data_IF_113942671895
#
_entry.id   IF_113942671895
#
_cell.length_a   1.000
_cell.length_b   1.000
_cell.length_c   1.000
_cell.angle_alpha   90.00
_cell.angle_beta   90.00
_cell.angle_gamma   90.00
#
_symmetry.space_group_name_H-M   'P 1'
#
loop_
_entity.id
_entity.type
_entity.pdbx_description
1 polymer ?
#
# COMPACT_ATOMS: atom_id res chain seq x y z
N UNK A 1 24.53 78.17 25.87
CA UNK A 1 24.08 77.57 23.76
C UNK A 1 24.78 77.00 23.39
N UNK A 2 26.08 76.54 23.69
CA UNK A 2 27.12 75.21 23.16
C UNK A 2 26.90 74.25 23.75
N UNK A 3 26.56 74.13 24.96
CA UNK A 3 26.18 72.69 25.83
C UNK A 3 24.89 71.84 25.27
N UNK A 4 23.72 72.68 25.20
CA UNK A 4 23.07 72.09 25.32
C UNK A 4 22.67 71.65 23.32
N UNK A 5 23.63 72.86 22.43
CA UNK A 5 23.78 72.29 21.09
C UNK A 5 24.41 71.11 20.77
N UNK A 6 25.63 71.02 21.42
CA UNK A 6 26.32 69.64 21.71
C UNK A 6 25.04 68.63 21.89
N UNK A 7 24.39 68.12 22.80
CA UNK A 7 23.31 67.27 23.73
C UNK A 7 22.57 67.16 22.60
N UNK A 8 21.91 68.41 21.55
CA UNK A 8 21.20 67.60 20.43
C UNK A 8 21.76 67.14 19.31
N UNK A 9 22.74 67.45 18.89
CA UNK A 9 23.91 66.92 18.23
C UNK A 9 24.05 65.18 18.29
N UNK A 10 24.29 65.58 19.53
CA UNK A 10 24.72 64.00 20.53
C UNK A 10 23.61 63.00 19.96
N UNK A 11 22.17 63.57 20.62
CA UNK A 11 21.05 62.65 20.56
C UNK A 11 20.72 62.46 18.91
N UNK A 12 21.11 63.14 17.71
CA UNK A 12 20.92 62.89 16.60
C UNK A 12 21.80 61.93 16.23
N UNK A 13 23.13 62.22 16.61
CA UNK A 13 23.89 61.09 16.30
C UNK A 13 23.81 59.74 17.04
N UNK A 14 23.43 60.36 17.87
CA UNK A 14 22.74 58.65 18.76
C UNK A 14 21.46 57.84 17.64
N UNK A 15 20.70 58.26 17.49
CA UNK A 15 19.46 58.00 16.64
C UNK A 15 19.40 57.59 15.57
N UNK A 16 20.89 58.35 14.80
CA UNK A 16 20.91 57.68 13.56
C UNK A 16 21.73 56.78 13.83
N UNK A 17 22.91 56.23 14.35
CA UNK A 17 23.64 55.40 14.92
C UNK A 17 22.54 54.12 14.82
N UNK A 18 21.90 54.54 16.30
CA UNK A 18 20.93 53.20 16.13
C UNK A 18 19.93 52.94 14.59
N UNK A 19 19.85 53.76 14.25
CA UNK A 19 18.94 53.71 13.06
C UNK A 19 19.65 52.57 11.79
N UNK A 20 21.35 53.21 11.66
CA UNK A 20 22.14 52.58 10.94
C UNK A 20 22.11 51.49 11.34
N UNK A 21 22.38 50.94 13.14
CA UNK A 21 22.37 49.65 13.14
C UNK A 21 21.23 48.64 13.05
N UNK A 22 20.16 49.44 13.46
CA UNK A 22 18.80 48.69 12.75
C UNK A 22 18.83 48.31 11.14
N UNK A 23 19.01 49.18 10.77
CA UNK A 23 19.03 49.44 9.03
C UNK A 23 20.06 48.26 8.22
N UNK A 24 21.19 48.78 9.49
CA UNK A 24 22.24 47.41 8.72
C UNK A 24 21.58 45.67 8.90
N UNK A 25 21.64 46.00 9.84
CA UNK A 25 20.87 44.38 10.58
C UNK A 25 19.90 44.01 9.96
N UNK A 26 18.70 45.12 9.59
CA UNK A 26 17.11 44.11 8.86
C UNK A 26 17.74 44.29 7.43
N UNK A 27 18.43 45.32 6.58
CA UNK A 27 18.82 45.16 5.37
C UNK A 27 19.47 43.63 5.37
N UNK A 28 20.68 43.11 6.23
CA UNK A 28 21.40 41.91 5.73
C UNK A 28 20.24 40.91 6.13
N UNK A 29 19.65 40.63 7.31
CA UNK A 29 18.76 39.72 7.47
C UNK A 29 17.70 39.55 6.06
N UNK A 30 17.23 40.42 5.59
CA UNK A 30 16.56 39.93 4.33
C UNK A 30 17.32 39.83 3.15
N UNK A 31 18.44 40.37 2.96
CA UNK A 31 19.71 39.60 2.05
C UNK A 31 19.81 38.03 1.96
N UNK A 32 19.90 37.65 3.52
CA UNK A 32 20.21 36.55 3.76
C UNK A 32 19.46 35.70 3.00
N UNK A 33 18.16 36.06 3.77
CA UNK A 33 16.49 35.20 3.46
C UNK A 33 16.28 35.45 1.63
N UNK A 34 16.41 36.30 0.97
CA UNK A 34 16.57 36.70 -0.21
C UNK A 34 17.33 35.45 -1.27
N UNK A 35 19.00 35.04 -0.57
CA UNK A 35 19.87 34.24 -1.14
C UNK A 35 19.48 32.69 -0.47
N UNK A 36 18.81 32.34 0.26
CA UNK A 36 18.05 31.38 0.49
C UNK A 36 17.01 30.76 -0.19
N UNK A 37 15.98 31.56 -0.65
CA UNK A 37 15.29 31.00 -1.73
C UNK A 37 15.57 30.92 -2.74
N UNK A 38 16.94 31.92 -3.39
CA UNK A 38 17.71 31.68 -5.15
C UNK A 38 18.56 30.52 -5.22
N UNK A 39 19.11 29.86 -4.00
CA UNK A 39 20.70 28.90 -4.32
C UNK A 39 19.70 27.78 -3.45
N UNK A 40 19.18 26.71 -3.79
CA UNK A 40 18.89 25.67 -3.40
C UNK A 40 20.36 25.26 -2.64
N UNK A 41 21.08 25.35 -2.01
CA UNK A 41 22.37 25.19 -1.92
C UNK A 41 23.25 24.42 -0.50
N UNK A 42 23.56 23.14 -0.54
CA UNK A 42 23.78 22.16 0.48
C UNK A 42 25.89 22.48 0.63
N UNK A 43 26.14 23.72 -0.27
CA UNK A 43 27.60 24.73 0.10
C UNK A 43 27.92 25.72 0.74
N UNK A 44 26.82 26.76 1.87
CA UNK A 44 27.39 27.65 2.15
C UNK A 44 27.88 27.84 3.17
N UNK A 45 28.07 26.47 3.67
CA UNK A 45 27.93 26.68 5.54
C UNK A 45 29.89 27.05 5.80
N UNK A 46 30.88 27.54 4.92
CA UNK A 46 32.36 27.83 5.29
C UNK A 46 32.26 29.10 5.13
N UNK A 47 31.56 29.56 4.14
CA UNK A 47 32.01 31.29 3.97
C UNK A 47 31.33 32.18 4.76
N UNK A 48 30.04 31.90 5.16
CA UNK A 48 29.42 32.63 6.14
C UNK A 48 29.87 32.74 7.80
N UNK A 49 30.44 32.04 8.17
CA UNK A 49 31.15 31.91 9.44
C UNK A 49 32.32 32.76 9.58
N UNK A 50 33.34 33.09 8.13
CA UNK A 50 34.23 33.24 8.45
C UNK A 50 34.13 35.11 7.79
N UNK A 51 32.72 35.71 7.33
CA UNK A 51 32.49 37.03 6.95
C UNK A 51 31.62 37.58 8.54
N UNK A 52 31.11 36.63 9.12
CA UNK A 52 30.26 37.05 10.39
C UNK A 52 31.57 37.22 11.65
N UNK A 53 32.13 36.70 11.42
CA UNK A 53 33.47 36.95 12.60
C UNK A 53 34.27 38.53 11.90
N UNK A 54 34.61 38.41 11.26
CA UNK A 54 35.07 39.50 10.63
C UNK A 54 34.10 41.15 10.67
N UNK A 55 33.19 40.95 10.92
CA UNK A 55 32.38 42.16 10.99
C UNK A 55 32.35 41.96 12.54
N UNK A 56 32.09 41.12 13.23
CA UNK A 56 32.34 41.25 14.74
C UNK A 56 33.47 41.69 15.32
N UNK A 57 34.56 41.82 14.69
CA UNK A 57 35.72 42.53 15.02
C UNK A 57 36.12 43.90 14.43
N UNK A 58 35.16 44.38 12.92
CA UNK A 58 35.21 45.65 12.98
C UNK A 58 34.81 46.50 13.52
N UNK A 59 33.18 46.02 13.80
CA UNK A 59 32.19 47.06 14.78
C UNK A 59 32.63 46.97 16.47
N UNK A 60 33.59 46.13 16.72
CA UNK A 60 34.27 46.22 18.42
C UNK A 60 35.37 47.57 18.57
N UNK A 61 36.01 47.96 16.85
CA UNK A 61 37.02 48.50 16.78
C UNK A 61 36.87 50.37 16.71
N UNK A 62 35.51 50.25 16.76
CA UNK A 62 34.96 51.85 16.04
C UNK A 62 34.01 52.25 16.44
N UNK A 63 34.52 52.52 18.31
CA UNK A 63 33.74 53.42 19.20
C UNK A 63 34.03 53.99 20.24
N UNK A 64 34.51 55.56 20.18
CA UNK A 64 35.43 55.93 21.49
C UNK A 64 34.29 56.73 22.47
N UNK A 65 33.93 56.20 23.66
CA UNK A 65 33.67 56.95 25.43
C UNK A 65 32.87 57.94 25.19
N UNK A 66 31.82 57.94 26.24
CA UNK A 66 31.41 57.95 27.70
C UNK A 66 30.34 58.42 28.05
N UNK A 67 29.99 57.70 29.37
CA UNK A 67 28.98 57.73 30.11
C UNK A 67 29.39 57.42 31.63
N UNK A 68 28.81 58.05 32.51
CA UNK A 68 29.15 58.81 33.87
C UNK A 68 28.36 57.59 34.99
N UNK A 69 29.42 57.19 36.02
CA UNK A 69 29.11 56.81 37.29
C UNK A 69 27.54 56.28 37.43
N UNK A 70 27.50 55.01 37.95
CA UNK A 70 27.12 54.33 39.02
C UNK A 70 28.03 52.84 39.11
N UNK A 71 28.24 52.91 41.07
CA UNK A 71 29.61 52.15 41.65
C UNK A 71 28.89 50.77 41.32
N UNK A 72 29.52 49.62 40.68
CA UNK A 72 29.16 48.54 40.79
C UNK A 72 30.37 48.06 41.33
N UNK A 73 31.05 47.10 42.82
CA UNK A 73 32.15 47.19 42.70
C UNK A 73 32.74 45.59 42.12
N UNK A 74 34.09 45.97 42.15
CA UNK A 74 34.61 44.87 40.59
C UNK A 74 35.16 43.78 41.69
N UNK A 75 35.17 42.95 42.52
CA UNK A 75 35.60 42.34 43.36
C UNK A 75 34.79 41.16 42.99
N UNK A 76 33.82 40.94 42.48
CA UNK A 76 32.99 39.70 42.49
C UNK A 76 32.72 38.90 41.15
N UNK A 77 33.39 39.63 40.10
CA UNK A 77 33.64 39.27 38.24
C UNK A 77 34.23 38.79 38.05
N UNK A 78 35.44 38.83 39.32
CA UNK A 78 37.10 38.10 38.43
C UNK A 78 37.28 37.02 40.12
N UNK A 79 36.58 36.48 40.52
CA UNK A 79 37.05 35.01 40.87
C UNK A 79 36.76 33.77 40.77
N UNK A 80 38.04 33.71 39.27
CA UNK A 80 38.25 32.42 38.83
C UNK A 80 39.48 32.34 39.74
N UNK A 81 39.28 31.25 40.53
CA UNK A 81 40.98 30.52 41.41
C UNK A 81 41.62 30.39 41.11
N UNK A 82 43.05 30.52 41.02
CA UNK A 82 44.52 30.86 40.61
C UNK A 82 44.89 29.44 40.56
N UNK A 83 44.06 28.42 40.30
CA UNK A 83 44.69 26.97 40.20
C UNK A 83 44.92 26.57 38.41
N UNK A 84 44.13 27.36 37.91
CA UNK A 84 44.18 27.25 36.41
C UNK A 84 44.92 28.19 35.78
N UNK A 85 46.24 27.92 36.34
CA UNK A 85 47.12 29.08 35.74
C UNK A 85 48.26 29.15 33.69
N UNK A 86 47.61 27.96 33.30
CA UNK A 86 48.61 27.08 32.36
C UNK A 86 47.20 26.20 31.35
N UNK A 87 46.20 26.21 31.14
CA UNK A 87 45.56 25.29 30.29
C UNK A 87 44.62 26.11 29.11
N UNK A 88 44.59 27.43 29.00
CA UNK A 88 44.51 28.25 27.95
C UNK A 88 44.80 27.89 26.52
N UNK A 89 43.82 28.43 25.58
CA UNK A 89 45.22 28.77 23.96
C UNK A 89 45.98 30.47 23.99
N UNK A 90 46.76 29.71 23.52
CA UNK A 90 47.66 31.46 23.36
C UNK A 90 47.37 32.42 23.51
N UNK A 91 46.60 33.12 22.97
CA UNK A 91 45.48 34.14 22.48
C UNK A 91 44.74 34.60 23.54
N UNK A 92 44.59 33.75 24.93
CA UNK A 92 43.39 33.63 25.71
C UNK A 92 44.62 34.83 26.80
N UNK A 93 45.70 33.76 26.50
CA UNK A 93 46.64 34.10 27.38
C UNK A 93 47.57 36.11 27.22
N UNK A 94 47.78 36.18 25.80
CA UNK A 94 47.90 37.52 24.96
C UNK A 94 46.72 38.42 24.99
N UNK A 95 45.43 37.90 25.58
CA UNK A 95 44.31 39.17 25.91
C UNK A 95 44.15 39.80 27.45
N UNK A 96 44.99 38.50 28.23
CA UNK A 96 44.79 38.58 29.60
C UNK A 96 45.62 39.91 29.51
N UNK A 97 46.83 39.75 29.30
CA UNK A 97 48.02 40.52 29.19
C UNK A 97 47.64 41.95 28.55
N UNK A 98 46.82 42.18 27.64
CA UNK A 98 46.45 43.30 26.95
C UNK A 98 45.77 44.26 27.76
N UNK A 99 44.75 43.39 28.26
CA UNK A 99 43.64 44.03 29.08
C UNK A 99 44.33 44.25 30.54
N UNK A 100 45.07 43.80 30.99
CA UNK A 100 46.06 44.11 32.05
C UNK A 100 46.52 45.67 32.05
N UNK A 101 47.40 45.47 30.93
CA UNK A 101 48.23 46.56 30.20
C UNK A 101 47.07 48.13 30.25
N UNK A 102 45.91 47.83 29.63
CA UNK A 102 44.52 48.75 29.39
C UNK A 102 44.15 48.99 30.98
N UNK A 103 43.80 48.24 32.08
CA UNK A 103 43.85 48.65 33.33
C UNK A 103 44.85 49.31 33.95
N UNK A 104 46.19 48.91 34.06
CA UNK A 104 46.67 50.14 34.36
C UNK A 104 47.36 51.24 33.71
N UNK A 105 47.05 51.55 32.28
CA UNK A 105 47.00 52.85 31.32
C UNK A 105 45.72 53.45 31.97
N UNK A 106 44.39 53.16 31.96
CA UNK A 106 43.31 54.11 32.29
C UNK A 106 42.87 54.40 33.79
N UNK A 107 43.60 53.35 34.40
CA UNK A 107 43.15 53.19 35.77
C UNK A 107 41.56 51.97 36.05
N UNK A 108 41.57 51.45 37.37
CA UNK A 108 40.39 50.50 37.58
C UNK A 108 38.72 50.68 37.16
N UNK A 109 38.68 51.94 37.08
CA UNK A 109 37.08 52.49 37.19
C UNK A 109 36.92 52.99 35.78
N UNK A 110 37.72 53.46 35.08
CA UNK A 110 37.13 53.67 33.92
C UNK A 110 37.36 52.81 33.03
N UNK A 111 38.93 51.89 32.83
CA UNK A 111 38.61 50.62 32.60
C UNK A 111 37.52 49.38 32.92
N UNK A 112 37.03 49.43 33.88
CA UNK A 112 35.43 48.93 33.79
C UNK A 112 34.25 49.24 33.25
N UNK A 113 34.20 51.08 33.24
CA UNK A 113 33.04 51.23 31.92
C UNK A 113 33.26 50.79 30.58
N UNK A 114 34.54 50.73 29.86
CA UNK A 114 35.11 50.33 28.80
C UNK A 114 34.81 48.35 28.65
N UNK A 115 35.63 48.02 29.58
CA UNK A 115 35.50 46.30 29.43
C UNK A 115 33.41 45.60 29.99
N UNK A 116 33.02 46.09 30.33
CA UNK A 116 31.91 45.51 31.18
C UNK A 116 30.99 45.54 29.51
N UNK A 117 30.77 46.49 29.22
CA UNK A 117 29.58 46.78 27.92
C UNK A 117 30.27 45.79 27.07
N UNK A 118 31.43 45.41 26.51
CA UNK A 118 32.01 44.96 25.58
C UNK A 118 31.79 43.29 26.01
N UNK A 119 32.06 43.03 26.85
CA UNK A 119 31.75 41.27 27.99
C UNK A 119 30.55 40.99 27.71
N UNK A 120 29.47 42.33 28.00
CA UNK A 120 28.15 41.89 27.86
C UNK A 120 27.51 41.30 26.49
N UNK A 121 27.82 42.39 25.30
CA UNK A 121 27.89 42.52 23.99
C UNK A 121 28.26 40.92 23.72
N UNK A 122 29.14 40.72 24.08
CA UNK A 122 30.01 39.20 23.70
C UNK A 122 29.08 38.44 24.18
N UNK A 123 28.61 38.33 25.44
CA UNK A 123 27.78 37.38 26.04
C UNK A 123 26.63 37.13 24.84
N UNK A 124 25.84 38.24 25.36
CA UNK A 124 24.64 38.07 24.59
C UNK A 124 24.66 37.95 22.97
N UNK A 125 25.97 38.09 22.17
CA UNK A 125 25.72 37.95 20.67
C UNK A 125 26.09 35.91 21.05
N UNK A 126 26.38 35.21 22.00
CA UNK A 126 27.05 34.26 21.92
C UNK A 126 25.60 33.28 22.31
N UNK A 127 24.99 33.66 23.40
CA UNK A 127 23.95 33.53 23.54
C UNK A 127 22.94 33.93 22.49
N UNK A 128 22.94 34.35 21.74
CA UNK A 128 21.61 34.43 20.23
C UNK A 128 22.25 33.60 19.28
N UNK A 129 23.76 33.69 19.09
CA UNK A 129 24.03 32.60 18.64
C UNK A 129 24.11 30.77 18.66
N UNK A 130 24.36 30.95 19.60
CA UNK A 130 24.00 29.09 20.40
C UNK A 130 22.12 29.10 20.49
N UNK A 131 21.51 30.26 21.09
CA UNK A 131 19.93 30.12 20.81
C UNK A 131 19.54 29.83 19.15
N UNK A 132 20.35 30.60 18.35
CA UNK A 132 20.21 30.06 16.88
C UNK A 132 20.39 28.88 16.19
N UNK A 133 21.61 28.18 16.91
CA UNK A 133 22.14 27.05 16.21
C UNK A 133 21.38 26.22 17.18
N UNK A 134 20.85 25.84 17.94
CA UNK A 134 19.77 25.12 18.89
C UNK A 134 18.61 25.29 18.39
N UNK A 135 18.23 26.26 17.76
CA UNK A 135 16.79 26.61 16.91
C UNK A 135 16.77 26.00 15.67
N UNK A 136 17.79 25.69 15.18
CA UNK A 136 18.09 25.26 13.57
C UNK A 136 18.51 23.61 13.25
N UNK A 137 19.07 23.19 14.49
CA UNK A 137 19.08 21.72 14.66
C UNK A 137 17.59 21.45 15.31
N UNK A 138 16.68 22.03 15.87
CA UNK A 138 15.48 21.32 16.08
C UNK A 138 14.25 22.39 15.07
N UNK A 139 14.57 22.77 14.33
CA UNK A 139 14.05 22.98 12.65
C UNK A 139 14.30 22.08 11.60
N UNK A 140 15.75 21.59 11.59
CA UNK A 140 16.20 20.49 10.54
C UNK A 140 15.20 19.35 10.56
N UNK A 141 15.25 18.97 12.65
CA UNK A 141 14.70 17.75 13.13
C UNK A 141 13.18 17.26 12.18
N UNK A 142 12.57 18.05 11.53
CA UNK A 142 11.10 17.98 10.76
C UNK A 142 11.19 18.28 9.45
N UNK A 143 12.33 18.11 8.62
CA UNK A 143 11.87 17.62 7.09
C UNK A 143 12.40 16.53 6.63
N UNK A 144 11.39 15.36 6.61
CA UNK A 144 12.16 14.03 6.37
C UNK A 144 11.83 14.46 4.60
N UNK A 145 13.03 14.24 3.90
CA UNK A 145 12.92 13.99 2.33
C UNK A 145 12.38 13.02 1.96
N UNK A 146 10.85 13.14 1.89
CA UNK A 146 10.08 11.88 1.21
C UNK A 146 10.48 12.03 -0.03
N UNK A 147 11.58 12.46 -1.02
CA UNK A 147 11.92 12.36 -2.80
C UNK A 147 12.66 11.13 -3.19
N UNK A 148 12.40 10.74 -4.11
CA UNK A 148 12.91 9.34 -4.43
C UNK A 148 12.16 8.17 -4.15
N UNK A 149 11.77 7.93 -3.46
CA UNK A 149 10.59 7.17 -2.22
C UNK A 149 9.88 6.18 -3.21
N UNK A 150 9.07 7.05 -4.23
CA UNK A 150 8.50 6.18 -5.05
C UNK A 150 9.41 4.89 -6.02
N UNK A 151 9.85 5.67 -6.88
CA UNK A 151 10.86 4.81 -7.77
C UNK A 151 11.80 3.54 -6.70
N UNK A 152 12.13 3.71 -5.84
CA UNK A 152 12.32 3.22 -4.97
C UNK A 152 12.16 2.17 -4.28
N UNK A 153 10.49 2.06 -4.03
CA UNK A 153 9.90 1.41 -3.58
C UNK A 153 8.72 0.90 -3.90
N UNK A 154 8.05 1.47 -5.14
CA UNK A 154 6.90 0.74 -5.85
C UNK A 154 7.01 -0.33 -6.43
N UNK A 155 7.72 -1.40 -5.74
CA UNK A 155 7.65 -2.76 -6.50
C UNK A 155 6.48 -3.16 -6.57
N UNK A 156 5.57 -3.23 -6.24
CA UNK A 156 4.11 -3.38 -6.61
C UNK A 156 3.70 -3.09 -7.96
N UNK A 157 4.60 -1.89 -8.33
CA UNK A 157 3.93 -1.20 -9.48
C UNK A 157 4.68 -1.90 -10.63
N UNK A 158 5.45 -2.03 -10.55
CA UNK A 158 6.42 -2.81 -11.30
C UNK A 158 6.11 -3.88 -11.57
N UNK A 159 5.81 -4.81 -10.83
CA UNK A 159 5.24 -6.28 -11.09
C UNK A 159 3.93 -6.19 -12.06
N UNK A 160 3.06 -5.20 -11.32
CA UNK A 160 1.68 -4.76 -12.53
C UNK A 160 2.01 -4.24 -13.76
N UNK A 161 2.91 -3.54 -14.11
CA UNK A 161 3.67 -3.11 -15.72
C UNK A 161 3.94 -4.51 -16.35
N UNK A 162 4.82 -5.17 -15.24
CA UNK A 162 5.25 -6.69 -16.34
C UNK A 162 4.10 -7.36 -16.81
N UNK A 163 3.12 -7.70 -15.38
CA UNK A 163 2.45 -8.18 -16.20
C UNK A 163 1.04 -8.14 -16.68
N UNK A 164 0.57 -6.74 -16.21
CA UNK A 164 -0.82 -6.49 -16.70
C UNK A 164 -0.81 -6.98 -18.47
N UNK A 165 0.15 -6.63 -19.66
CA UNK A 165 -0.03 -6.63 -20.99
C UNK A 165 -0.95 -8.32 -21.03
N UNK A 166 -0.65 -9.11 -20.41
CA UNK A 166 -0.87 -10.44 -20.24
C UNK A 166 -2.95 -10.89 -19.96
N UNK A 167 -3.11 -10.04 -19.11
CA UNK A 167 -4.04 -9.96 -17.97
C UNK A 167 -5.26 -9.75 -19.25
N UNK A 168 -6.12 -10.38 -19.46
CA UNK A 168 -7.60 -10.03 -19.98
C UNK A 168 -8.43 -10.26 -19.25
N UNK A 169 -9.90 -9.74 -19.52
CA UNK A 169 -10.81 -9.27 -19.27
C UNK A 169 -11.76 -10.42 -19.85
N UNK A 170 -12.35 -11.32 -19.35
CA UNK A 170 -13.49 -12.45 -19.69
C UNK A 170 -15.47 -11.82 -19.16
N UNK A 171 -16.05 -11.62 -20.37
CA UNK A 171 -17.03 -11.36 -20.10
C UNK A 171 -17.87 -12.46 -20.93
N UNK A 172 -19.00 -12.89 -20.38
CA UNK A 172 -19.95 -13.71 -21.12
C UNK A 172 -21.14 -13.67 -20.93
N UNK A 173 -21.87 -13.49 -22.21
CA UNK A 173 -23.19 -12.56 -22.66
C UNK A 173 -24.07 -13.68 -22.85
N UNK A 174 -25.56 -13.56 -22.71
CA UNK A 174 -26.29 -14.31 -23.15
C UNK A 174 -27.24 -13.97 -24.76
N UNK A 175 -26.98 -14.33 -25.77
CA UNK A 175 -27.21 -13.81 -26.98
C UNK A 175 -28.80 -14.15 -27.28
N UNK A 176 -29.38 -14.77 -26.44
CA UNK A 176 -30.91 -14.67 -26.43
C UNK A 176 -31.81 -13.44 -25.69
N UNK A 177 -31.20 -12.70 -24.84
CA UNK A 177 -31.53 -12.19 -24.00
C UNK A 177 -30.60 -10.82 -23.90
N UNK A 178 -31.93 -9.52 -24.17
CA UNK A 178 -31.39 -8.27 -24.70
C UNK A 178 -31.59 -7.71 -23.85
N UNK A 179 -30.84 -6.90 -23.34
CA UNK A 179 -31.26 -5.49 -22.09
C UNK A 179 -32.08 -4.95 -22.92
N UNK A 180 -33.23 -4.22 -22.03
CA UNK A 180 -34.54 -3.38 -22.32
C UNK A 180 -34.16 -1.69 -22.73
N UNK A 181 -33.06 -1.78 -22.02
CA UNK A 181 -32.68 -0.24 -22.59
C UNK A 181 -31.51 0.08 -23.57
N UNK A 182 -30.75 -0.98 -23.74
CA UNK A 182 -29.27 -0.97 -24.16
C UNK A 182 -29.17 -1.83 -25.46
N UNK A 183 -30.22 -2.80 -26.19
CA UNK A 183 -30.39 -3.79 -27.18
C UNK A 183 -29.07 -4.68 -26.97
N UNK A 184 -28.79 -4.72 -26.08
CA UNK A 184 -27.11 -5.63 -25.92
C UNK A 184 -27.71 -7.18 -24.91
N UNK A 185 -26.70 -8.07 -25.68
CA UNK A 185 -26.85 -9.15 -24.93
C UNK A 185 -26.92 -8.93 -23.21
N UNK A 186 -27.32 -9.54 -23.08
CA UNK A 186 -27.38 -9.50 -21.00
C UNK A 186 -25.61 -10.43 -20.42
N UNK A 187 -24.79 -9.75 -19.72
CA UNK A 187 -23.65 -10.25 -19.10
C UNK A 187 -24.04 -10.98 -18.11
N UNK A 188 -23.67 -12.27 -18.40
CA UNK A 188 -24.43 -13.67 -17.18
C UNK A 188 -23.56 -13.91 -16.36
N UNK A 189 -21.32 -13.87 -16.43
CA UNK A 189 -20.70 -13.95 -15.69
C UNK A 189 -19.86 -12.99 -16.37
N UNK A 190 -19.05 -13.00 -15.38
CA UNK A 190 -17.67 -12.14 -16.00
C UNK A 190 -16.59 -12.87 -14.94
N UNK A 191 -15.22 -12.43 -15.24
CA UNK A 191 -14.36 -12.46 -14.36
C UNK A 191 -12.85 -11.93 -15.49
N UNK A 192 -11.55 -12.83 -14.46
CA UNK A 192 -10.39 -12.12 -15.40
C UNK A 192 -9.74 -13.72 -16.21
N UNK A 193 -8.78 -13.36 -16.59
CA UNK A 193 -7.78 -14.66 -17.22
C UNK A 193 -6.75 -14.17 -17.41
N UNK A 194 -5.41 -14.72 -18.24
CA UNK A 194 -4.38 -14.72 -18.50
C UNK A 194 -3.59 -15.46 -19.20
N UNK A 195 -3.03 -14.64 -20.22
CA UNK A 195 -2.72 -15.24 -21.91
C UNK A 195 -1.29 -16.10 -21.14
N UNK A 196 -1.24 -17.57 -21.73
CA UNK A 196 0.29 -18.49 -21.43
C UNK A 196 0.77 -18.90 -22.59
N UNK A 197 0.09 -19.01 -23.73
CA UNK A 197 0.86 -19.10 -24.78
C UNK A 197 0.75 -17.65 -26.24
N UNK A 198 1.73 -17.45 -26.65
CA UNK A 198 1.54 -16.53 -27.72
C UNK A 198 0.71 -16.43 -28.84
N UNK A 199 0.03 -17.71 -28.61
CA UNK A 199 -1.15 -18.38 -30.16
C UNK A 199 -2.12 -18.10 -29.62
N UNK A 200 -2.24 -17.11 -28.23
CA UNK A 200 -4.22 -17.03 -27.86
C UNK A 200 -4.82 -17.67 -26.85
N UNK A 201 -3.89 -18.93 -26.01
CA UNK A 201 -4.19 -19.63 -25.04
C UNK A 201 -4.28 -19.00 -23.98
N UNK A 202 -5.38 -18.88 -23.20
CA UNK A 202 -5.61 -18.27 -21.87
C UNK A 202 -5.82 -19.25 -20.66
N UNK A 203 -5.86 -18.55 -19.50
CA UNK A 203 -6.25 -19.87 -18.39
C UNK A 203 -7.16 -18.71 -17.58
N UNK A 204 -8.60 -19.31 -16.78
CA UNK A 204 -8.74 -18.45 -16.24
C UNK A 204 -10.02 -19.55 -15.47
N UNK A 205 -10.69 -19.69 -14.48
CA UNK A 205 -11.31 -20.24 -13.36
C UNK A 205 -12.49 -21.19 -14.70
N UNK A 206 -12.35 -22.05 -13.82
CA UNK A 206 -13.81 -23.33 -14.79
C UNK A 206 -15.00 -22.25 -14.22
N UNK A 207 -15.17 -21.90 -13.09
CA UNK A 207 -16.67 -21.32 -12.90
C UNK A 207 -16.79 -20.00 -13.72
N UNK A 208 -15.85 -19.43 -14.10
CA UNK A 208 -16.13 -18.09 -14.45
C UNK A 208 -16.39 -18.92 -16.31
N UNK A 209 -16.36 -19.69 -16.78
CA UNK A 209 -16.68 -19.82 -18.19
C UNK A 209 -17.58 -21.22 -18.69
N UNK A 210 -17.71 -21.88 -17.68
CA UNK A 210 -18.66 -23.36 -17.41
C UNK A 210 -20.22 -22.81 -17.64
N UNK A 211 -20.85 -23.35 -18.25
CA UNK A 211 -22.34 -23.69 -17.80
C UNK A 211 -23.25 -22.60 -18.45
N UNK A 212 -23.60 -22.12 -19.86
CA UNK A 212 -23.95 -21.43 -20.28
C UNK A 212 -24.26 -21.74 -21.50
N UNK A 213 -25.58 -22.51 -22.02
CA UNK A 213 -25.70 -22.80 -23.27
C UNK A 213 -26.28 -21.88 -23.86
N UNK A 214 -25.40 -21.59 -25.09
CA UNK A 214 -25.61 -20.48 -25.90
C UNK A 214 -25.20 -18.98 -25.37
N UNK A 215 -24.20 -19.62 -24.80
CA UNK A 215 -23.38 -18.09 -24.23
C UNK A 215 -22.48 -17.86 -24.99
N UNK A 216 -22.28 -16.68 -26.09
CA UNK A 216 -20.57 -16.02 -26.07
C UNK A 216 -19.78 -15.46 -25.25
N UNK A 217 -18.59 -16.09 -25.31
CA UNK A 217 -17.61 -15.41 -24.53
C UNK A 217 -16.72 -14.26 -25.14
N UNK A 218 -16.81 -13.24 -24.60
CA UNK A 218 -15.95 -12.45 -25.40
C UNK A 218 -14.48 -11.99 -24.53
N UNK A 219 -13.45 -12.09 -25.01
CA UNK A 219 -12.51 -11.87 -24.12
C UNK A 219 -11.73 -10.38 -24.68
N UNK A 220 -11.40 -9.24 -23.80
CA UNK A 220 -10.85 -7.90 -23.80
C UNK A 220 -9.55 -7.89 -23.18
N UNK A 221 -8.32 -7.76 -24.50
CA UNK A 221 -7.69 -7.32 -24.10
C UNK A 221 -7.05 -6.02 -23.56
N UNK A 222 -5.69 -6.09 -22.76
CA UNK A 222 -4.99 -4.44 -21.81
C UNK A 222 -4.93 -3.27 -22.90
N UNK A 223 -4.83 -4.08 -24.51
CA UNK A 223 -4.84 -2.78 -25.50
C UNK A 223 -6.38 -2.29 -25.86
N UNK A 224 -7.50 -2.99 -25.34
CA UNK A 224 -8.99 -2.28 -25.30
C UNK A 224 -9.54 -3.23 -26.44
N UNK A 225 -8.84 -4.07 -27.24
CA UNK A 225 -9.75 -5.03 -28.51
C UNK A 225 -10.29 -5.94 -27.53
N UNK A 226 -11.40 -6.58 -28.02
CA UNK A 226 -12.31 -7.42 -27.81
C UNK A 226 -12.54 -8.32 -28.88
N UNK A 227 -12.26 -9.78 -28.44
CA UNK A 227 -12.21 -11.35 -29.42
C UNK A 227 -13.10 -12.08 -29.03
N UNK A 228 -14.17 -13.42 -30.07
CA UNK A 228 -14.51 -14.01 -29.18
C UNK A 228 -13.62 -15.13 -29.42
N UNK A 229 -13.92 -15.87 -27.65
CA UNK A 229 -13.31 -16.91 -27.23
C UNK A 229 -13.99 -17.87 -27.21
N UNK A 230 -12.85 -19.40 -27.01
CA UNK A 230 -13.52 -20.26 -27.33
C UNK A 230 -13.10 -21.43 -26.05
N UNK A 231 -13.82 -21.56 -25.83
CA UNK A 231 -13.45 -22.95 -24.67
C UNK A 231 -12.62 -24.16 -25.00
N UNK A 232 -12.04 -24.45 -25.11
CA UNK A 232 -10.58 -25.70 -25.07
C UNK A 232 -10.95 -26.98 -24.44
N UNK A 233 -10.79 -26.18 -23.45
CA UNK A 233 -10.54 -27.69 -22.00
C UNK A 233 -10.91 -26.67 -20.39
N UNK A 234 -11.95 -27.73 -19.43
CA UNK A 234 -12.12 -27.18 -18.41
C UNK A 234 -11.97 -28.52 -17.28
N UNK A 235 -12.02 -28.64 -16.57
CA UNK A 235 -12.20 -28.97 -15.34
C UNK A 235 -12.60 -28.63 -13.49
N UNK A 236 -13.62 -28.88 -13.60
CA UNK A 236 -14.58 -28.94 -12.39
C UNK A 236 -14.20 -28.91 -11.51
N UNK A 237 -12.84 -29.99 -11.14
CA UNK A 237 -12.67 -30.79 -9.78
C UNK A 237 -11.75 -30.09 -9.60
N UNK A 238 -10.63 -29.43 -10.24
CA UNK A 238 -9.64 -28.48 -10.28
C UNK A 238 -10.04 -26.73 -10.60
N UNK A 239 -10.87 -26.30 -10.62
CA UNK A 239 -12.02 -25.56 -11.47
C UNK A 239 -11.09 -24.19 -12.16
N UNK A 240 -10.51 -25.10 -13.20
CA UNK A 240 -9.20 -24.67 -14.05
C UNK A 240 -10.46 -24.60 -15.56
N UNK A 241 -10.12 -23.45 -16.54
CA UNK A 241 -9.90 -23.69 -17.77
C UNK A 241 -9.50 -23.01 -18.98
N UNK A 242 -9.25 -23.90 -20.03
CA UNK A 242 -8.69 -23.03 -20.97
C UNK A 242 -9.80 -22.37 -22.33
N UNK A 243 -9.08 -21.11 -22.44
CA UNK A 243 -9.53 -20.27 -23.47
C UNK A 243 -8.86 -20.22 -24.63
N UNK A 244 -9.25 -20.24 -26.04
CA UNK A 244 -8.74 -19.47 -27.30
C UNK A 244 -9.11 -18.79 -27.87
N UNK A 245 -8.53 -17.38 -28.09
CA UNK A 245 -8.64 -16.87 -28.89
C UNK A 245 -7.83 -16.32 -30.20
N UNK A 246 -8.43 -15.96 -31.52
CA UNK A 246 -7.74 -16.49 -32.62
C UNK A 246 -6.78 -15.16 -33.03
N UNK A 247 -5.82 -14.86 -31.69
CA UNK A 247 -4.78 -13.65 -32.07
C UNK A 247 -3.62 -14.11 -32.47
N UNK A 248 -2.38 -13.92 -32.56
CA UNK A 248 -1.31 -14.56 -32.21
C UNK A 248 -0.18 -13.31 -31.90
N UNK A 249 0.94 -13.68 -31.18
CA UNK A 249 2.21 -12.64 -30.71
C UNK A 249 1.68 -12.00 -29.87
N UNK A 250 0.96 -12.65 -28.80
CA UNK A 250 0.25 -11.85 -28.03
C UNK A 250 1.16 -11.94 -26.68
N UNK A 251 1.39 -10.63 -25.56
CA UNK A 251 2.17 -10.85 -24.28
C UNK A 251 2.17 -12.00 -23.35
N UNK A 252 2.70 -13.32 -23.10
CA UNK A 252 2.52 -14.22 -22.80
C UNK A 252 3.39 -14.25 -20.41
N UNK A 253 1.99 -14.62 -19.69
CA UNK A 253 2.39 -14.44 -18.44
C UNK A 253 3.06 -15.40 -17.68
N UNK A 254 4.35 -15.57 -17.39
CA UNK A 254 5.44 -16.52 -17.20
C UNK A 254 4.59 -17.37 -15.75
N UNK A 255 5.00 -18.54 -16.27
CA UNK A 255 4.08 -19.65 -15.10
C UNK A 255 5.54 -19.90 -14.04
N UNK A 256 5.37 -19.34 -13.04
CA UNK A 256 6.08 -19.47 -11.35
C UNK A 256 6.46 -20.85 -11.19
N UNK A 257 6.72 -21.42 -10.04
CA UNK A 257 6.57 -22.49 -9.07
C UNK A 257 5.59 -21.77 -8.39
N UNK A 258 4.88 -23.03 -7.71
CA UNK A 258 4.22 -22.64 -6.42
C UNK A 258 4.91 -23.42 -5.27
N UNK A 259 5.60 -23.92 -5.35
CA UNK A 259 6.27 -24.94 -4.20
C UNK A 259 7.20 -24.86 -3.48
N UNK A 260 7.82 -23.45 -4.06
CA UNK A 260 8.73 -22.61 -3.11
C UNK A 260 8.22 -21.67 -2.65
N UNK A 261 7.17 -21.20 -2.69
CA UNK A 261 6.28 -19.90 -1.69
C UNK A 261 6.94 -19.87 -0.43
N UNK A 262 7.12 -19.04 0.11
CA UNK A 262 7.03 -18.98 1.64
C UNK A 262 5.76 -18.17 2.10
N UNK A 263 5.18 -18.60 3.38
CA UNK A 263 4.40 -17.73 4.13
C UNK A 263 5.81 -16.47 4.56
N UNK A 264 4.41 -15.41 4.40
CA UNK A 264 5.23 -13.79 4.19
C UNK A 264 5.70 -13.58 3.16
N UNK A 265 5.43 -13.97 2.34
CA UNK A 265 5.61 -13.35 0.57
C UNK A 265 4.82 -12.39 0.26
N UNK A 266 5.34 -11.53 -0.68
CA UNK A 266 4.27 -10.66 -1.26
C UNK A 266 3.67 -11.03 -2.36
N UNK A 267 2.42 -10.85 -2.54
CA UNK A 267 1.70 -11.52 -3.84
C UNK A 267 1.04 -10.47 -4.47
N UNK A 268 0.51 -9.82 -5.44
CA UNK A 268 -0.08 -9.38 -6.29
C UNK A 268 -1.94 -10.22 -7.10
N UNK A 269 -2.42 -10.37 -6.45
CA UNK A 269 -3.76 -10.55 -7.27
C UNK A 269 -4.06 -9.97 -8.34
N UNK A 270 -3.73 -10.16 -9.57
CA UNK A 270 -4.11 -9.35 -10.91
C UNK A 270 -5.75 -9.43 -11.27
N UNK A 271 -6.15 -8.53 -12.18
CA UNK A 271 -7.29 -8.54 -12.38
C UNK A 271 -7.67 -7.86 -14.04
N UNK A 272 -8.23 -7.90 -14.54
CA UNK A 272 -8.18 -7.06 -15.98
C UNK A 272 -8.68 -5.57 -15.87
N UNK A 273 -7.39 -4.84 -16.68
CA UNK A 273 -7.84 -3.50 -16.23
C UNK A 273 -8.38 -2.35 -17.01
N UNK A 274 -9.59 -3.27 -17.39
CA UNK A 274 -10.62 -2.68 -18.28
C UNK A 274 -12.06 -2.38 -18.32
N UNK A 275 -12.54 -3.31 -17.20
CA UNK A 275 -13.65 -3.05 -16.45
C UNK A 275 -13.56 -1.79 -15.47
N UNK A 276 -14.42 -0.88 -15.24
CA UNK A 276 -14.37 0.21 -14.38
C UNK A 276 -13.75 -0.31 -13.18
N UNK A 277 -13.11 -1.32 -12.70
CA UNK A 277 -12.54 -1.40 -11.66
C UNK A 277 -11.06 -2.47 -11.59
N UNK A 278 -9.89 -2.14 -12.36
CA UNK A 278 -8.65 -2.78 -12.03
C UNK A 278 -8.05 -3.22 -10.81
N UNK A 279 -8.82 -4.43 -10.94
CA UNK A 279 -8.86 -5.22 -9.41
C UNK A 279 -7.41 -5.83 -9.46
N UNK A 280 -6.50 -5.12 -8.74
CA UNK A 280 -5.05 -5.13 -8.87
C UNK A 280 -5.32 -5.13 -6.99
N UNK A 281 -4.70 -6.09 -6.51
CA UNK A 281 -4.94 -5.99 -5.00
C UNK A 281 -3.38 -6.68 -4.36
N UNK A 282 -2.53 -6.34 -3.76
CA UNK A 282 -1.54 -7.07 -2.92
C UNK A 282 -1.75 -7.00 -1.85
N UNK A 283 -1.11 -8.08 -1.31
CA UNK A 283 -1.17 -8.88 0.29
C UNK A 283 0.20 -9.85 0.29
N UNK A 284 0.17 -10.63 1.50
CA UNK A 284 1.23 -11.74 1.29
C UNK A 284 0.73 -13.37 1.53
N UNK A 285 1.46 -14.11 1.10
CA UNK A 285 0.78 -15.51 1.21
C UNK A 285 1.15 -15.54 2.78
N UNK A 286 -0.51 -16.15 3.27
CA UNK A 286 -0.58 -16.63 4.78
C UNK A 286 -0.12 -18.14 4.74
N UNK A 287 -0.55 -18.53 4.05
CA UNK A 287 0.10 -20.35 3.94
C UNK A 287 0.09 -20.59 2.31
N UNK A 288 1.11 -21.24 2.16
CA UNK A 288 1.20 -22.07 1.13
C UNK A 288 0.56 -23.47 0.68
N UNK A 289 -0.24 -23.99 1.92
CA UNK A 289 -0.96 -25.68 1.90
C UNK A 289 -1.73 -25.80 2.74
N UNK A 290 -2.90 -24.81 2.33
CA UNK A 290 -4.11 -24.90 2.96
C UNK A 290 -4.72 -26.13 2.00
N UNK A 291 -5.00 -27.27 2.87
CA UNK A 291 -5.87 -28.55 2.58
C UNK A 291 -7.42 -27.52 2.37
N UNK A 292 -7.61 -28.49 1.06
CA UNK A 292 -9.30 -28.21 0.55
C UNK A 292 -10.02 -28.57 1.79
N UNK A 293 -9.23 -29.70 2.74
CA UNK A 293 -10.70 -30.53 3.30
C UNK A 293 -10.91 -29.32 4.82
N UNK A 294 -9.35 -28.71 4.91
CA UNK A 294 -9.46 -27.33 6.37
C UNK A 294 -10.65 -26.45 5.76
N UNK A 295 -10.83 -26.13 4.27
CA UNK A 295 -12.05 -25.69 3.50
C UNK A 295 -13.18 -25.73 3.86
N UNK A 296 -12.87 -27.18 3.99
CA UNK A 296 -14.72 -27.98 3.90
C UNK A 296 -15.05 -28.82 2.23
N UNK A 297 -13.92 -28.19 1.38
CA UNK A 297 -13.97 -28.41 0.11
C UNK A 297 -13.63 -30.26 0.11
N UNK A 298 -14.29 -31.12 0.92
CA UNK A 298 -13.86 -32.72 0.32
C UNK A 298 -13.77 -33.06 -1.10
N UNK A 299 -13.41 -34.05 -1.79
CA UNK A 299 -13.32 -34.80 -2.71
C UNK A 299 -12.81 -33.81 -3.62
N UNK A 300 -12.00 -32.43 -3.72
CA UNK A 300 -10.73 -32.22 -4.14
C UNK A 300 -9.61 -32.36 -3.08
N UNK A 301 -8.76 -33.59 -3.58
CA UNK A 301 -7.94 -33.44 -3.02
C UNK A 301 -6.66 -32.65 -3.29
N UNK A 302 -6.63 -31.12 -3.36
CA UNK A 302 -6.38 -30.34 -3.77
C UNK A 302 -5.74 -29.18 -2.26
N UNK A 303 -4.46 -28.90 -2.69
CA UNK A 303 -4.05 -27.76 -1.58
C UNK A 303 -4.42 -26.35 -2.53
N UNK A 304 -4.33 -25.52 -1.27
CA UNK A 304 -4.84 -23.58 -1.87
C UNK A 304 -3.67 -23.10 -1.34
N UNK A 305 -3.34 -21.53 -2.26
CA UNK A 305 -2.43 -20.11 -1.61
C UNK A 305 -3.54 -19.66 -1.05
N UNK A 306 -3.00 -19.23 0.15
CA UNK A 306 -4.03 -18.62 1.04
C UNK A 306 -3.28 -17.00 1.62
N UNK A 307 -4.24 -16.42 0.56
CA UNK A 307 -3.18 -14.78 0.32
C UNK A 307 -4.63 -13.88 1.42
N UNK A 308 -3.52 -13.14 2.21
CA UNK A 308 -4.73 -11.79 2.65
C UNK A 308 -5.06 -10.38 1.16
N UNK A 309 -4.32 -10.96 0.39
CA UNK A 309 -5.01 -9.81 -1.39
C UNK A 309 -5.97 -10.15 -1.08
N UNK A 310 -7.36 -9.17 -1.77
CA UNK A 310 -8.22 -9.11 -1.75
C UNK A 310 -8.85 -9.71 -3.45
N UNK A 311 -9.46 -10.79 -3.48
CA UNK A 311 -10.03 -11.29 -4.29
C UNK A 311 -11.46 -10.94 -4.22
N UNK A 312 -11.98 -10.46 -5.88
CA UNK A 312 -13.64 -10.54 -5.93
C UNK A 312 -13.76 -10.79 -6.93
N UNK A 313 -14.78 -10.83 -7.98
CA UNK A 313 -15.46 -11.26 -8.83
C UNK A 313 -14.29 -10.54 -9.70
N UNK A 314 -13.93 -8.98 -9.88
CA UNK A 314 -13.17 -8.79 -10.76
C UNK A 314 -12.01 -9.33 -11.11
N UNK A 315 -10.93 -9.43 -10.36
CA UNK A 315 -10.15 -10.17 -10.22
C UNK A 315 -9.89 -11.54 -10.08
N UNK A 316 -10.87 -12.56 -10.19
CA UNK A 316 -11.66 -13.64 -10.16
C UNK A 316 -11.43 -14.68 -10.87
N UNK A 317 -10.41 -15.31 -11.69
CA UNK A 317 -9.94 -16.50 -13.18
C UNK A 317 -8.32 -15.77 -13.23
N UNK A 318 -7.92 -14.25 -12.86
CA UNK A 318 -6.65 -13.86 -13.10
C UNK A 318 -5.97 -14.35 -12.52
N UNK A 319 -4.14 -14.34 -12.62
CA UNK A 319 -3.38 -14.52 -12.02
C UNK A 319 -3.51 -13.91 -10.78
N UNK A 320 -2.43 -14.77 -9.53
CA UNK A 320 -1.64 -14.40 -8.37
C UNK A 320 -0.58 -14.32 -8.79
N UNK A 321 0.71 -13.12 -8.61
CA UNK A 321 1.68 -12.77 -8.92
C UNK A 321 2.27 -12.60 -8.21
N UNK A 322 3.94 -13.39 -8.11
CA UNK A 322 5.10 -12.82 -7.07
C UNK A 322 5.50 -11.55 -7.88
N UNK A 323 6.75 -11.13 -6.81
CA UNK A 323 7.69 -10.05 -7.06
C UNK A 323 8.28 -10.29 -8.43
N UNK A 324 8.41 -11.22 -8.86
CA UNK A 324 9.29 -11.33 -10.22
C UNK A 324 8.70 -11.58 -11.27
N UNK A 325 7.05 -11.30 -10.99
CA UNK A 325 6.52 -10.87 -12.29
C UNK A 325 5.42 -12.36 -12.92
N UNK A 326 5.95 -13.57 -11.88
CA UNK A 326 5.33 -15.01 -12.12
C UNK A 326 4.03 -15.50 -11.46
N UNK A 327 3.08 -16.02 -12.55
CA UNK A 327 2.25 -16.06 -11.90
C UNK A 327 2.56 -17.54 -11.09
N UNK A 328 1.79 -17.56 -9.31
CA UNK A 328 1.78 -18.59 -8.76
C UNK A 328 1.09 -19.15 -8.52
N UNK A 329 -0.15 -18.95 -8.85
CA UNK A 329 -1.72 -19.26 -8.95
C UNK A 329 -2.43 -18.14 -9.87
N UNK A 330 -3.87 -19.20 -9.75
CA UNK A 330 -4.90 -18.48 -10.16
C UNK A 330 -6.09 -17.83 -9.25
N UNK A 331 -6.78 -16.97 -9.43
CA UNK A 331 -7.40 -16.16 -8.29
C UNK A 331 -8.66 -17.14 -7.84
N UNK A 332 -9.29 -17.56 -6.85
CA UNK A 332 -10.14 -18.33 -6.93
C UNK A 332 -11.46 -17.69 -6.32
N UNK A 333 -11.13 -17.68 -4.76
CA UNK A 333 -12.25 -17.12 -4.13
C UNK A 333 -12.06 -16.09 -2.99
N UNK A 334 -12.69 -15.63 -2.93
CA UNK A 334 -12.83 -15.02 -1.18
C UNK A 334 -13.46 -15.65 -0.05
N UNK A 335 -13.13 -16.10 1.04
CA UNK A 335 -14.34 -16.56 2.34
C UNK A 335 -14.87 -15.11 3.30
N UNK A 336 -13.93 -14.60 3.39
CA UNK A 336 -14.14 -13.13 4.28
C UNK A 336 -12.66 -12.17 4.00
N UNK A 337 -13.05 -11.26 4.88
CA UNK A 337 -12.00 -10.18 4.71
C UNK A 337 -10.64 -10.24 5.23
N UNK A 338 -9.40 -10.70 4.68
CA UNK A 338 -8.07 -10.60 4.63
C UNK A 338 -7.82 -12.90 4.73
N UNK A 339 -8.89 -13.42 4.13
CA UNK A 339 -8.87 -14.21 3.78
C UNK A 339 -9.27 -14.73 2.11
N UNK A 340 -8.34 -15.09 1.64
CA UNK A 340 -8.33 -15.31 0.14
C UNK A 340 -7.88 -16.19 -0.44
N UNK A 341 -8.19 -17.18 -1.89
CA UNK A 341 -7.59 -18.54 -1.84
C UNK A 341 -7.67 -18.27 -3.61
N UNK A 342 -5.88 -18.92 -4.08
CA UNK A 342 -5.66 -19.23 -5.46
C UNK A 342 -5.26 -20.56 -5.49
N UNK A 343 -5.45 -21.22 -6.59
CA UNK A 343 -5.27 -22.02 -6.78
C UNK A 343 -3.80 -22.08 -7.71
N UNK A 344 -2.60 -23.52 -7.14
CA UNK A 344 -1.01 -23.00 -7.16
C UNK A 344 -1.40 -23.59 -8.58
N UNK A 345 -0.54 -22.89 -9.30
CA UNK A 345 -0.11 -22.72 -10.74
C UNK A 345 0.57 -24.21 -11.18
N UNK A 346 0.90 -24.92 -9.74
CA UNK A 346 1.96 -26.19 -10.57
C UNK A 346 0.86 -27.14 -10.26
N UNK A 347 -0.38 -26.93 -10.09
CA UNK A 347 -1.64 -27.62 -10.73
C UNK A 347 -1.90 -27.69 -12.14
N UNK A 348 -1.96 -26.73 -12.39
CA UNK A 348 -1.84 -25.69 -13.86
C UNK A 348 -1.42 -26.55 -14.87
N UNK A 349 -0.06 -26.67 -14.67
CA UNK A 349 1.01 -26.87 -15.22
C UNK A 349 0.50 -28.52 -15.27
N UNK A 350 0.28 -29.23 -14.58
CA UNK A 350 -0.31 -30.75 -14.82
C UNK A 350 -1.44 -31.13 -15.30
N UNK A 351 -3.03 -29.74 -15.33
CA UNK A 351 -3.99 -29.73 -16.15
C UNK A 351 -3.64 -29.21 -17.67
N UNK A 352 -2.07 -28.59 -17.76
CA UNK A 352 -2.29 -28.14 -19.26
C UNK A 352 -0.95 -29.53 -19.83
N UNK A 353 -0.32 -30.44 -18.94
CA UNK A 353 0.08 -31.58 -19.32
C UNK A 353 -0.82 -32.54 -19.96
N UNK A 354 -1.47 -32.95 -18.88
CA UNK A 354 -2.82 -33.61 -18.95
C UNK A 354 -3.37 -33.66 -20.75
N UNK A 355 -4.36 -31.91 -20.75
CA UNK A 355 -4.69 -31.81 -21.99
C UNK A 355 -3.89 -32.41 -23.57
N UNK A 356 -2.53 -32.62 -23.26
CA UNK A 356 -2.14 -32.96 -24.88
C UNK A 356 -2.61 -34.78 -24.76
N UNK A 357 -3.43 -35.13 -24.07
CA UNK A 357 -3.85 -36.97 -23.91
C UNK A 357 -5.39 -36.83 -23.85
N UNK A 358 -5.90 -36.35 -24.89
CA UNK A 358 -7.49 -36.36 -24.21
C UNK A 358 -7.91 -37.66 -24.80
N UNK A 359 -8.73 -37.81 -23.06
CA UNK A 359 -10.07 -39.07 -23.19
C UNK A 359 -11.35 -38.59 -23.50
N UNK A 360 -12.14 -39.30 -23.89
CA UNK A 360 -13.60 -38.44 -24.15
C UNK A 360 -14.16 -37.73 -23.45
N UNK A 361 -15.00 -36.84 -23.87
CA UNK A 361 -15.66 -35.85 -22.68
C UNK A 361 -16.73 -37.20 -22.32
N UNK A 362 -16.63 -36.77 -20.51
CA UNK A 362 -17.38 -37.21 -19.87
C UNK A 362 -18.87 -36.22 -19.45
N UNK A 363 -20.00 -36.70 -20.41
CA UNK A 363 -21.46 -35.76 -19.80
C UNK A 363 -21.23 -35.41 -18.41
N UNK A 364 -21.35 -34.63 -17.55
CA UNK A 364 -21.84 -34.32 -16.20
C UNK A 364 -23.03 -33.42 -16.06
N UNK A 365 -23.63 -33.90 -14.83
CA UNK A 365 -24.88 -33.33 -14.15
C UNK A 365 -24.47 -31.77 -13.37
N UNK A 366 -24.95 -30.39 -13.90
CA UNK A 366 -25.49 -29.41 -13.25
C UNK A 366 -26.71 -28.54 -12.29
N UNK A 367 -25.98 -27.77 -11.53
CA UNK A 367 -26.59 -26.70 -11.22
C UNK A 367 -26.58 -25.61 -10.95
N UNK A 368 -25.89 -25.17 -10.99
CA UNK A 368 -25.58 -23.35 -10.85
C UNK A 368 -25.34 -22.63 -9.61
N UNK A 369 -24.79 -23.42 -8.98
CA UNK A 369 -24.19 -22.36 -7.68
C UNK A 369 -22.73 -22.64 -7.55
N UNK A 370 -22.17 -21.80 -7.10
CA UNK A 370 -21.16 -21.54 -5.76
C UNK A 370 -21.33 -21.52 -4.57
N UNK A 371 -20.41 -23.07 -4.26
CA UNK A 371 -21.08 -22.90 -2.74
C UNK A 371 -19.29 -22.92 -1.88
N UNK A 372 -20.14 -23.56 -0.77
CA UNK A 372 -18.97 -23.01 0.43
C UNK A 372 -19.45 -24.19 1.53
N UNK A 373 -18.15 -25.18 1.96
CA UNK A 373 -18.84 -25.98 3.10
C UNK A 373 -18.61 -25.14 4.69
N UNK A 374 -19.83 -26.16 5.15
CA UNK A 374 -19.77 -25.36 6.32
C UNK A 374 -18.89 -26.07 7.45
N UNK A 375 -16.93 -25.69 7.80
CA UNK A 375 -16.53 -26.37 8.22
C UNK A 375 -16.50 -25.57 9.97
N UNK A 376 -16.64 -26.38 10.78
CA UNK A 376 -16.42 -25.43 12.64
C UNK A 376 -16.16 -24.16 12.51
N UNK A 377 -14.81 -24.17 11.92
CA UNK A 377 -14.75 -22.95 11.93
C UNK A 377 -15.47 -21.62 10.96
N UNK A 378 -15.54 -22.29 9.86
CA UNK A 378 -16.13 -21.04 8.67
C UNK A 378 -17.70 -21.03 9.70
N UNK A 379 -18.09 -22.34 10.15
CA UNK A 379 -19.93 -21.93 11.13
C UNK A 379 -19.55 -20.82 12.14
N UNK A 380 -18.71 -21.10 13.18
CA UNK A 380 -18.51 -19.77 14.03
C UNK A 380 -18.10 -18.61 13.78
N UNK A 381 -17.21 -18.26 12.29
CA UNK A 381 -16.78 -17.23 11.77
C UNK A 381 -18.80 -16.52 11.26
N UNK A 382 -19.62 -17.29 11.22
CA UNK A 382 -20.50 -16.70 10.30
C UNK A 382 -21.56 -16.58 11.17
N UNK A 383 -21.34 -17.31 12.49
CA UNK A 383 -22.11 -16.99 13.59
C UNK A 383 -22.05 -15.72 14.35
N UNK A 384 -20.69 -15.56 14.29
CA UNK A 384 -20.00 -14.10 15.09
C UNK A 384 -20.49 -13.06 14.17
N UNK A 385 -20.64 -13.57 12.63
CA UNK A 385 -20.96 -12.32 11.93
C UNK A 385 -22.74 -11.85 11.50
N UNK A 386 -23.03 -12.59 12.09
CA UNK A 386 -24.88 -13.25 11.73
C UNK A 386 -25.13 -13.66 12.54
N UNK A 387 -26.07 -12.99 13.69
CA UNK A 387 -26.71 -13.51 14.97
C UNK A 387 -27.76 -14.46 14.86
N UNK A 388 -28.36 -13.96 13.39
CA UNK A 388 -29.43 -14.73 13.18
C UNK A 388 -29.49 -16.61 12.88
N UNK A 389 -28.23 -16.49 11.92
CA UNK A 389 -27.55 -17.99 12.18
C UNK A 389 -28.01 -19.06 13.25
N UNK A 390 -29.23 -20.14 12.76
CA UNK A 390 -29.12 -20.97 13.39
C UNK A 390 -27.65 -21.93 13.74
N UNK A 391 -27.91 -21.88 15.54
CA UNK A 391 -26.88 -22.70 16.17
C UNK A 391 -26.49 -24.32 16.29
N UNK A 392 -28.11 -24.86 15.87
CA UNK A 392 -28.15 -26.40 15.31
C UNK A 392 -27.75 -26.83 14.20
N UNK A 393 -27.13 -25.90 13.63
CA UNK A 393 -26.53 -26.13 12.09
C UNK A 393 -25.36 -26.46 12.12
N UNK A 394 -24.68 -27.36 12.30
CA UNK A 394 -23.23 -27.95 12.73
C UNK A 394 -22.67 -28.75 11.57
N UNK A 395 -23.21 -28.68 10.40
CA UNK A 395 -22.92 -28.69 9.06
C UNK A 395 -24.17 -28.44 7.98
N UNK A 396 -23.01 -28.85 7.25
CA UNK A 396 -23.84 -28.21 5.46
C UNK A 396 -22.91 -27.67 4.67
N UNK A 397 -23.86 -27.10 3.50
CA UNK A 397 -23.41 -26.31 2.34
C UNK A 397 -23.74 -25.15 2.20
N UNK A 398 -22.77 -23.90 2.42
CA UNK A 398 -23.36 -22.37 2.31
C UNK A 398 -23.18 -22.07 0.63
N UNK A 399 -24.76 -21.75 0.06
CA UNK A 399 -24.78 -21.66 -1.11
C UNK A 399 -24.57 -19.60 -1.54
N UNK A 400 -23.33 -19.84 -1.97
CA UNK A 400 -22.78 -18.35 -1.85
C UNK A 400 -23.01 -17.52 -3.57
N UNK A 401 -23.24 -18.18 -4.41
CA UNK A 401 -24.39 -17.73 -5.47
C UNK A 401 -24.88 -18.68 -6.06
N UNK A 402 -26.12 -18.15 -6.90
CA UNK A 402 -26.76 -18.98 -7.58
C UNK A 402 -27.22 -18.36 -8.93
N UNK A 403 -27.02 -18.90 -10.19
CA UNK A 403 -26.41 -18.65 -11.24
C UNK A 403 -28.16 -18.28 -12.00
N UNK A 404 -28.28 -17.22 -12.17
CA UNK A 404 -29.55 -16.63 -12.66
C UNK A 404 -29.96 -17.63 -13.88
N UNK A 405 -31.05 -17.81 -14.42
CA UNK A 405 -31.52 -19.75 -15.14
C UNK A 405 -31.02 -20.68 -15.35
N UNK A 406 -29.84 -20.77 -13.78
CA UNK A 406 -29.54 -22.06 -13.72
C UNK A 406 -30.80 -23.33 -12.93
N UNK A 407 -30.32 -24.52 -13.45
CA UNK A 407 -31.38 -25.52 -12.30
C UNK A 407 -31.35 -24.81 -10.51
N UNK A 408 -30.76 -24.42 -10.32
CA UNK A 408 -30.68 -23.88 -8.90
C UNK A 408 -31.58 -22.85 -9.24
N UNK A 409 -31.39 -21.85 -10.13
CA UNK A 409 -32.40 -20.53 -10.18
C UNK A 409 -33.64 -20.85 -10.07
N UNK A 410 -33.75 -22.05 -10.86
CA UNK A 410 -35.29 -22.05 -11.58
C UNK A 410 -35.78 -22.78 -10.06
N UNK A 411 -34.96 -24.03 -9.16
CA UNK A 411 -36.07 -24.41 -8.12
C UNK A 411 -35.71 -23.43 -7.39
N UNK A 412 -35.27 -22.18 -7.12
CA UNK A 412 -35.90 -21.54 -6.00
C UNK A 412 -34.41 -21.54 -5.35
N UNK A 413 -33.50 -22.04 -5.29
CA UNK A 413 -32.51 -22.15 -4.42
C UNK A 413 -31.94 -20.32 -4.50
N UNK A 414 -31.19 -20.01 -3.39
CA UNK A 414 -31.14 -18.09 -3.27
C UNK A 414 -29.69 -18.50 -2.39
N UNK A 415 -29.32 -17.02 -2.63
CA UNK A 415 -27.82 -16.89 -2.11
C UNK A 415 -28.15 -16.68 -0.67
N UNK A 416 -26.99 -17.44 0.05
CA UNK A 416 -27.12 -17.36 1.99
C UNK A 416 -28.04 -18.54 2.45
N UNK A 417 -28.84 -19.51 1.07
CA UNK A 417 -29.11 -20.66 1.66
C UNK A 417 -28.07 -21.67 2.40
N UNK A 418 -28.45 -22.66 3.05
CA UNK A 418 -27.50 -23.92 3.74
C UNK A 418 -28.23 -24.75 3.37
N UNK A 419 -27.79 -25.41 2.74
CA UNK A 419 -28.19 -27.19 1.73
C UNK A 419 -27.64 -28.35 3.04
N UNK A 420 -28.86 -28.84 3.79
CA UNK A 420 -28.09 -29.43 4.68
C UNK A 420 -28.27 -31.42 3.96
N UNK A 421 -29.45 -31.71 3.47
CA UNK A 421 -29.38 -33.06 2.66
C UNK A 421 -29.96 -32.65 1.38
N UNK A 422 -29.60 -33.70 0.36
CA UNK A 422 -30.47 -33.82 -0.55
C UNK A 422 -30.68 -35.31 -0.59
N UNK A 423 -31.64 -35.44 -1.02
CA UNK A 423 -32.50 -36.86 -1.45
C UNK A 423 -32.72 -37.77 0.61
N UNK A 424 -32.93 -36.71 1.03
CA UNK A 424 -32.81 -37.06 2.15
C UNK A 424 -31.34 -38.25 2.71
N UNK A 425 -30.37 -37.93 1.44
CA UNK A 425 -28.93 -38.05 2.41
C UNK A 425 -28.70 -36.94 3.24
N UNK A 426 -27.70 -36.67 4.51
CA UNK A 426 -26.97 -35.71 4.42
C UNK A 426 -25.80 -35.24 3.99
N UNK A 427 -25.78 -33.79 3.65
CA UNK A 427 -24.46 -33.42 2.29
C UNK A 427 -23.78 -32.18 3.76
N UNK A 428 -22.57 -32.94 4.07
CA UNK A 428 -21.29 -31.92 4.81
C UNK A 428 -20.49 -31.31 4.16
N UNK A 429 -20.48 -31.93 2.84
CA UNK A 429 -19.39 -31.18 1.92
C UNK A 429 -19.99 -30.58 0.50
N UNK A 430 -19.08 -30.09 -0.45
CA UNK A 430 -19.20 -30.05 -1.95
C UNK A 430 -19.04 -31.22 -2.62
N UNK A 431 -18.15 -31.78 -2.03
CA UNK A 431 -17.86 -33.68 -2.57
C UNK A 431 -19.52 -34.60 -2.17
N UNK A 432 -20.49 -34.53 -1.27
CA UNK A 432 -21.12 -35.03 -1.13
C UNK A 432 -22.38 -34.18 -1.79
N UNK A 433 -22.61 -33.26 -2.22
CA UNK A 433 -23.62 -32.88 -3.13
C UNK A 433 -23.17 -33.29 -4.91
N UNK A 434 -21.92 -33.23 -4.97
CA UNK A 434 -20.68 -33.32 -6.43
C UNK A 434 -21.69 -34.95 -6.58
N UNK A 435 -21.29 -35.97 -5.50
CA UNK A 435 -21.39 -36.81 -5.83
C UNK A 435 -23.13 -37.26 -6.12
N UNK A 436 -23.58 -37.00 -5.22
CA UNK A 436 -25.36 -37.37 -5.43
C UNK A 436 -25.66 -36.74 -6.64
N UNK A 437 -25.10 -35.84 -6.92
CA UNK A 437 -25.02 -35.21 -8.69
C UNK A 437 -24.60 -35.99 -9.52
N UNK A 438 -23.76 -36.79 -9.73
CA UNK A 438 -23.06 -37.78 -10.28
C UNK A 438 -24.19 -38.64 -10.51
N UNK A 439 -24.66 -39.39 -8.99
CA UNK A 439 -24.75 -40.79 -9.10
C UNK A 439 -26.69 -40.17 -9.61
N UNK A 440 -27.40 -39.37 -8.84
CA UNK A 440 -28.72 -38.77 -9.47
C UNK A 440 -29.32 -38.81 -11.06
N UNK A 441 -29.86 -39.74 -11.46
CA UNK A 441 -30.57 -40.00 -12.97
C UNK A 441 -32.15 -39.02 -12.71
N UNK A 442 -32.40 -38.07 -11.63
CA UNK A 442 -33.35 -36.89 -12.06
C UNK A 442 -33.50 -35.94 -10.85
N UNK A 443 -34.59 -35.03 -10.51
CA UNK A 443 -34.85 -34.45 -9.75
C UNK A 443 -34.41 -34.37 -8.48
N UNK A 444 -33.60 -33.76 -7.52
CA UNK A 444 -33.28 -33.68 -6.66
C UNK A 444 -33.79 -33.03 -5.26
N UNK A 445 -34.62 -33.48 -4.08
CA UNK A 445 -35.05 -32.73 -3.41
C UNK A 445 -34.05 -31.93 -2.07
N UNK A 446 -33.88 -30.89 -1.91
CA UNK A 446 -32.91 -30.41 -1.75
C UNK A 446 -33.66 -29.71 -0.55
N UNK A 447 -32.89 -29.90 1.02
CA UNK A 447 -33.12 -29.35 1.87
C UNK A 447 -32.43 -28.72 2.47
N UNK A 448 -32.98 -27.19 2.84
CA UNK A 448 -32.19 -25.82 3.01
C UNK A 448 -32.93 -25.23 3.98
N UNK A 449 -31.62 -24.43 4.63
CA UNK A 449 -32.19 -23.34 5.98
C UNK A 449 -31.92 -22.34 5.42
N UNK A 450 -32.85 -21.26 5.27
CA UNK A 450 -33.10 -19.97 4.62
C UNK A 450 -33.48 -18.61 5.84
N UNK A 451 -32.15 -18.22 6.78
CA UNK A 451 -32.62 -17.59 7.98
C UNK A 451 -33.18 -18.59 8.96
N UNK A 452 -34.22 -18.39 9.50
CA UNK A 452 -34.52 -19.73 10.61
C UNK A 452 -35.71 -20.57 9.91
N UNK A 453 -35.61 -20.11 8.91
CA UNK A 453 -36.29 -21.35 8.04
C UNK A 453 -36.12 -22.34 7.25
N UNK A 454 -37.04 -23.58 7.54
CA UNK A 454 -36.56 -24.97 6.70
C UNK A 454 -37.61 -25.73 5.98
N UNK A 455 -36.93 -25.19 4.84
CA UNK A 455 -37.36 -25.78 3.52
C UNK A 455 -37.25 -26.82 2.87
N UNK A 456 -37.80 -27.54 2.37
CA UNK A 456 -38.03 -28.48 1.12
C UNK A 456 -37.62 -27.53 -0.68
N UNK A 457 -36.57 -27.74 -1.25
CA UNK A 457 -37.05 -27.19 -2.74
C UNK A 457 -36.50 -28.63 -4.03
N UNK A 458 -37.28 -28.86 -4.56
CA UNK A 458 -36.87 -29.25 -5.88
C UNK A 458 -36.30 -29.19 -6.95
N UNK A 459 -35.24 -29.46 -7.29
CA UNK A 459 -34.23 -28.86 -8.25
C UNK A 459 -33.93 -29.80 -9.58
N UNK A 460 -33.87 -29.69 -10.90
CA UNK A 460 -33.77 -30.37 -12.26
C UNK A 460 -32.54 -30.33 -12.41
N UNK A 461 -31.60 -30.86 -12.16
CA UNK A 461 -30.39 -30.72 -12.97
C UNK A 461 -30.12 -30.87 -14.28
N UNK A 462 -29.41 -30.49 -14.70
CA UNK A 462 -28.97 -30.50 -16.61
C UNK A 462 -27.66 -31.32 -16.80
N UNK A 463 -27.91 -31.90 -17.99
CA UNK A 463 -26.68 -32.41 -18.51
C UNK A 463 -25.77 -31.57 -19.47
N UNK A 464 -24.71 -32.13 -19.08
CA UNK A 464 -23.72 -31.23 -19.66
C UNK A 464 -22.45 -31.56 -20.30
#
# INVERSE_FOLDING_TARGET
MKAEFLKRITNVYFALGHFYYCFVSVFFLQLLERRSEVVGVSKASDVDAKVVVLVVVVCAVVSPLRLTASTVKVEEVFSVNDADRDSGPDWLKDLKDNVKVLINMLGRETASYILIPIVLGAIAIAAGVFGYVSLKEKINAATITLSGRREKYNFIADVVDVSAPSVVYIEIQDGRRLDLFSGRPITISNGSGFIVNEDGLILTNAHVVVNKPNAVVNVRLMDGSTHLGFVEDFDIKSDLATLRIPVKNLPVMKLGSSADLRPGEWVVAMGSPLALSNTVTAGVVSSTQRDSKELGLQGKDMVYIQTDAPITFGNSGGPLVNLDGEAIGINSMKVTSGISFAIPIDYVKEFLAKRKTKSPQVSRRYLGITMLSLTPNILMELRMRNPEMPTDIDHGILVWKVIIGSPAYNGGLQPGDIVTHINGTPVTSATDLYSVLENSTGKLTVQIVRGRLRTTIVIAPEIH
#
